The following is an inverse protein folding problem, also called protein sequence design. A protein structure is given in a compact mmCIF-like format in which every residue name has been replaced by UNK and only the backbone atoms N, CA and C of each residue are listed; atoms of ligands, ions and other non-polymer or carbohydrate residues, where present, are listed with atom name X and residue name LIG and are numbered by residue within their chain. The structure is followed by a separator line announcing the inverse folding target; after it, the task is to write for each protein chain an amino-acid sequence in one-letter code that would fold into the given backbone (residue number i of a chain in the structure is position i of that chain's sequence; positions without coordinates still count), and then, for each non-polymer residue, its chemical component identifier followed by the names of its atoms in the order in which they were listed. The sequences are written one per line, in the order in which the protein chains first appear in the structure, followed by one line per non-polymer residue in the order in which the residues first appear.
data_IF_139119591314
#
_entry.id   IF_139119591314
#
_cell.length_a   1.000
_cell.length_b   1.000
_cell.length_c   1.000
_cell.angle_alpha   90.00
_cell.angle_beta   90.00
_cell.angle_gamma   90.00
#
_symmetry.space_group_name_H-M   'P 1'
#
loop_
_entity.id
_entity.type
_entity.pdbx_description
1 polymer ?
#
# COMPACT_ATOMS: atom_id res chain seq x y z
N UNK A 1 -22.75 20.27 -4.18
CA UNK A 1 -21.69 19.33 -4.90
C UNK A 1 -20.75 20.20 -3.72
N UNK A 2 -19.88 19.46 -3.05
CA UNK A 2 -19.33 19.35 -1.54
C UNK A 2 -18.86 20.76 -2.25
N UNK A 3 -18.11 22.14 -1.32
CA UNK A 3 -17.31 22.99 -1.48
C UNK A 3 -15.98 22.70 -1.03
N UNK A 4 -15.73 21.97 -0.64
CA UNK A 4 -14.30 21.18 -0.34
C UNK A 4 -13.89 19.58 -0.49
N UNK A 5 -12.64 19.92 -1.14
CA UNK A 5 -12.03 18.53 -1.41
C UNK A 5 -12.27 17.46 0.82
N UNK A 6 -13.18 16.45 0.03
CA UNK A 6 -12.52 15.28 1.17
C UNK A 6 -11.08 14.42 1.91
N UNK A 7 -10.84 14.96 3.02
CA UNK A 7 -9.35 15.21 3.82
C UNK A 7 -8.91 13.38 3.13
N UNK A 8 -7.77 13.65 3.25
CA UNK A 8 -7.35 12.43 2.83
C UNK A 8 -7.42 10.89 4.25
N UNK A 9 -7.71 9.87 3.31
CA UNK A 9 -7.64 9.08 4.26
C UNK A 9 -7.00 7.79 3.44
N UNK A 10 -5.82 6.93 4.50
CA UNK A 10 -5.83 5.94 4.45
C UNK A 10 -6.47 4.37 4.99
N UNK A 11 -6.49 3.28 4.09
CA UNK A 11 -6.12 2.11 4.91
C UNK A 11 -5.39 1.47 4.47
N UNK A 12 -5.36 0.19 5.63
CA UNK A 12 -3.96 -0.55 5.89
C UNK A 12 -4.45 -2.25 5.39
N UNK A 13 -3.77 -2.58 4.58
CA UNK A 13 -3.81 -4.14 4.28
C UNK A 13 -2.88 -5.01 4.78
N UNK A 14 -3.63 -5.77 5.54
CA UNK A 14 -3.00 -6.82 6.52
C UNK A 14 -3.24 -8.39 5.98
N UNK A 15 -1.83 -8.47 5.35
CA UNK A 15 -1.54 -10.29 4.71
C UNK A 15 0.01 -11.05 4.88
N UNK A 16 -0.55 -12.13 4.82
CA UNK A 16 0.57 -12.86 5.42
C UNK A 16 1.44 -13.23 4.10
N UNK A 17 1.01 -12.94 2.79
CA UNK A 17 1.39 -13.02 1.42
C UNK A 17 1.60 -11.30 0.59
N UNK A 18 3.05 -10.72 0.64
CA UNK A 18 3.16 -9.82 0.33
C UNK A 18 3.17 -9.41 -1.22
N UNK A 19 4.26 -10.76 -1.57
CA UNK A 19 4.29 -10.66 -3.12
C UNK A 19 3.22 -10.91 -4.00
N UNK A 20 1.81 -12.02 -3.65
CA UNK A 20 0.67 -12.17 -3.80
C UNK A 20 0.49 -10.29 -4.16
N UNK A 21 -0.09 -9.81 -2.81
CA UNK A 21 -0.58 -8.17 -2.82
C UNK A 21 0.55 -7.51 -3.79
N UNK A 22 1.40 -7.20 -3.70
CA UNK A 22 2.43 -6.38 -5.06
C UNK A 22 1.71 -6.78 -6.40
N UNK A 23 1.72 -8.00 -6.66
CA UNK A 23 1.38 -8.67 -8.31
C UNK A 23 -0.04 -8.12 -8.35
N UNK A 24 -1.01 -8.47 -7.57
CA UNK A 24 -2.41 -7.87 -7.52
C UNK A 24 -2.83 -6.53 -7.82
N UNK A 25 -2.02 -5.66 -6.93
CA UNK A 25 -2.11 -4.70 -7.10
C UNK A 25 -1.79 -3.27 -8.50
N UNK A 26 -0.65 -4.11 -8.80
CA UNK A 26 0.67 -3.76 -10.17
C UNK A 26 -0.42 -4.26 -10.94
N UNK A 27 -1.22 -5.60 -11.33
CA UNK A 27 -2.11 -5.97 -12.42
C UNK A 27 -3.42 -5.44 -12.46
N UNK A 28 -3.86 -5.65 -11.50
CA UNK A 28 -5.48 -4.68 -11.52
C UNK A 28 -5.42 -3.44 -11.69
N UNK A 29 -4.58 -2.31 -10.89
CA UNK A 29 -4.76 -1.06 -10.58
C UNK A 29 -3.36 -0.34 -11.22
N UNK A 30 -2.23 -1.02 -11.52
CA UNK A 30 -1.17 -0.51 -11.99
C UNK A 30 -0.52 0.56 -11.20
N UNK A 31 -0.42 -0.10 -9.95
CA UNK A 31 0.40 0.38 -8.75
C UNK A 31 1.94 0.46 -8.87
N UNK A 32 2.63 0.55 -8.53
CA UNK A 32 4.14 0.77 -8.38
C UNK A 32 4.76 0.22 -6.67
N UNK A 33 4.67 -0.99 -6.25
CA UNK A 33 5.10 -1.45 -4.73
C UNK A 33 6.84 -0.82 -4.51
N UNK A 34 6.41 0.26 -3.25
CA UNK A 34 8.13 0.29 -2.97
C UNK A 34 7.92 -0.36 -1.67
N UNK A 35 9.54 -0.65 -1.27
CA UNK A 35 9.80 -1.71 0.08
C UNK A 35 10.00 -0.47 0.86
N UNK A 36 9.12 -0.39 1.83
CA UNK A 36 9.08 0.20 3.16
C UNK A 36 10.64 -0.51 3.81
N UNK A 37 11.79 0.61 3.40
CA UNK A 37 13.25 0.49 4.22
C UNK A 37 13.02 0.95 5.83
N UNK A 38 12.22 0.24 7.00
CA UNK A 38 12.06 1.23 8.04
C UNK A 38 13.04 0.99 9.11
N UNK A 39 12.87 1.25 10.36
CA UNK A 39 13.69 1.21 11.20
C UNK A 39 15.08 0.07 10.92
N UNK A 40 16.19 0.16 11.48
CA UNK A 40 17.04 -1.22 10.52
C UNK A 40 16.82 -2.25 11.74
N UNK A 41 16.82 -3.48 11.26
CA UNK A 41 16.36 -4.85 11.80
C UNK A 41 14.89 -4.88 11.93
N UNK A 42 14.37 -4.02 11.08
CA UNK A 42 12.43 -4.69 10.87
C UNK A 42 12.63 -5.42 9.59
N UNK A 43 11.68 -7.01 9.51
CA UNK A 43 11.66 -7.61 8.57
C UNK A 43 10.57 -6.93 7.34
N UNK A 44 11.27 -7.95 6.37
CA UNK A 44 10.04 -6.78 4.95
C UNK A 44 8.59 -6.90 5.79
N UNK A 45 8.22 -5.69 5.72
CA UNK A 45 6.75 -5.36 5.28
C UNK A 45 6.15 -4.81 3.91
#
# INVERSE_FOLDING_TARGET
MPESPMPFFWYELMTTDLDAAEAFYTNVVGWKAQVFDGAPGMPRY
#
